data_IF_612263891257
#
_entry.id   IF_612263891257
#
_cell.length_a   1.000
_cell.length_b   1.000
_cell.length_c   1.000
_cell.angle_alpha   90.00
_cell.angle_beta   90.00
_cell.angle_gamma   90.00
#
_symmetry.space_group_name_H-M   'P 1'
#
loop_
_entity.id
_entity.type
_entity.pdbx_description
1 polymer ?
#
# COMPACT_ATOMS: atom_id res chain seq x y z
N UNK A 1 -5.72 -0.91 -1.26
CA UNK A 1 -5.21 -2.14 -1.49
C UNK A 1 -4.19 -2.97 -0.46
N UNK A 2 -4.92 -3.97 -0.33
CA UNK A 2 -4.11 -4.57 0.78
C UNK A 2 -3.71 -6.22 1.11
N UNK A 3 -2.60 -6.55 1.27
CA UNK A 3 -2.28 -7.89 1.63
C UNK A 3 -2.78 -8.57 2.49
N UNK A 4 -3.19 -9.95 2.51
CA UNK A 4 -3.24 -10.82 3.91
C UNK A 4 -3.05 -10.59 5.20
N UNK A 5 -1.44 -10.25 5.60
CA UNK A 5 -1.08 -10.03 6.62
C UNK A 5 -1.22 -8.72 7.34
N UNK A 6 -1.18 -7.75 5.96
CA UNK A 6 -2.27 -6.13 6.88
C UNK A 6 -3.30 -6.21 7.26
N UNK A 7 -4.07 -7.06 6.12
CA UNK A 7 -5.77 -7.72 6.47
C UNK A 7 -6.13 -7.38 7.76
N UNK A 8 -5.60 -8.65 8.67
CA UNK A 8 -5.69 -9.59 9.51
C UNK A 8 -4.76 -8.50 10.88
N UNK A 9 -3.93 -7.66 10.35
CA UNK A 9 -2.88 -6.98 11.71
C UNK A 9 -4.25 -6.32 12.61
N UNK A 10 -3.65 -6.53 13.67
CA UNK A 10 -4.88 -5.98 15.08
C UNK A 10 -4.98 -4.37 14.93
N UNK A 11 -3.86 -3.92 14.37
CA UNK A 11 -3.53 -2.57 14.40
C UNK A 11 -3.58 -2.00 13.57
N UNK A 12 -4.56 -2.24 12.20
CA UNK A 12 -5.14 -1.68 11.14
C UNK A 12 -6.42 -1.83 11.15
N UNK A 13 -7.42 -0.84 11.37
CA UNK A 13 -8.84 -1.02 11.88
C UNK A 13 -9.25 -1.59 10.00
N UNK A 14 -9.86 -2.90 9.72
CA UNK A 14 -10.29 -3.44 8.39
C UNK A 14 -12.04 -3.76 9.14
N UNK A 15 -12.72 -3.68 7.63
CA UNK A 15 -12.57 -2.49 6.97
C UNK A 15 -12.61 -1.37 6.97
N UNK A 16 -11.96 -1.30 6.35
CA UNK A 16 -11.64 0.40 5.85
C UNK A 16 -12.58 1.34 5.97
N UNK A 17 -13.36 2.16 7.11
CA UNK A 17 -14.46 3.07 6.44
C UNK A 17 -14.12 3.72 5.29
N UNK A 18 -15.61 4.19 4.75
CA UNK A 18 -15.64 5.08 3.53
C UNK A 18 -14.30 4.80 2.11
N UNK A 19 -13.86 3.65 2.02
CA UNK A 19 -13.23 3.26 1.01
C UNK A 19 -13.86 1.56 0.26
N UNK A 20 -13.30 1.77 -0.59
CA UNK A 20 -13.73 0.38 -1.20
C UNK A 20 -12.27 -0.67 -1.21
N UNK A 21 -12.76 -1.98 -0.04
CA UNK A 21 -11.43 -2.38 0.13
C UNK A 21 -11.41 -3.36 -0.33
N UNK A 22 -9.94 -3.98 -1.19
CA UNK A 22 -9.55 -4.56 -1.93
C UNK A 22 -8.39 -5.53 -1.06
N UNK A 23 -8.66 -6.39 -1.70
CA UNK A 23 -7.65 -7.93 -0.52
C UNK A 23 -6.98 -8.62 -1.48
N UNK A 24 -5.31 -8.43 -1.55
CA UNK A 24 -4.86 -9.54 -2.34
C UNK A 24 -4.44 -10.99 -1.64
N UNK A 25 -4.72 -11.94 -1.80
CA UNK A 25 -5.17 -13.27 -1.38
C UNK A 25 -5.31 -14.19 -2.14
N UNK A 26 -4.32 -15.49 -2.07
CA UNK A 26 -4.86 -16.64 -2.47
C UNK A 26 -5.50 -17.95 -2.01
N UNK A 27 -6.18 -17.65 -0.47
CA UNK A 27 -6.70 -17.76 0.24
C UNK A 27 -8.39 -17.62 -0.48
N UNK A 28 -9.22 -18.56 0.25
CA UNK A 28 -10.51 -18.79 -0.19
C UNK A 28 -11.16 -17.68 0.71
N UNK A 29 -12.40 -17.07 -0.36
CA UNK A 29 -12.62 -15.42 -0.09
C UNK A 29 -13.96 -15.17 1.59
N UNK A 30 -14.38 -17.02 2.33
CA UNK A 30 -15.56 -16.97 2.37
C UNK A 30 -14.49 -16.07 4.26
N UNK A 31 -13.68 -16.74 4.28
CA UNK A 31 -12.43 -16.15 5.86
C UNK A 31 -12.64 -14.55 5.95
N UNK A 32 -13.09 -13.38 5.51
CA UNK A 32 -12.38 -12.38 5.17
C UNK A 32 -13.97 -11.00 5.07
N UNK A 33 -14.35 -11.06 6.28
CA UNK A 33 -15.50 -10.04 6.21
C UNK A 33 -15.09 -8.21 5.47
N UNK A 34 -16.26 -7.85 5.07
CA UNK A 34 -16.07 -6.51 4.87
C UNK A 34 -14.69 -6.37 3.34
N UNK A 35 -15.04 -7.04 3.23
CA UNK A 35 -13.86 -7.19 2.15
C UNK A 35 -14.69 -6.63 0.76
N UNK A 36 -14.69 -5.62 -0.27
CA UNK A 36 -15.42 -5.17 -1.32
C UNK A 36 -14.93 -6.38 -2.72
N UNK A 37 -13.68 -6.35 -2.48
CA UNK A 37 -13.06 -7.18 -4.01
C UNK A 37 -11.85 -8.20 -3.39
N UNK A 38 -11.77 -9.15 -4.12
CA UNK A 38 -10.89 -9.98 -4.11
C UNK A 38 -9.79 -9.96 -5.21
N UNK A 39 -9.00 -10.04 -5.41
CA UNK A 39 -7.58 -10.09 -6.32
C UNK A 39 -6.62 -11.25 -5.36
N UNK A 40 -6.40 -11.81 -6.82
CA UNK A 40 -5.10 -13.15 -6.81
C UNK A 40 -4.50 -13.12 -8.41
N UNK A 41 -3.38 -14.03 -8.49
CA UNK A 41 -2.53 -14.19 -9.40
C UNK A 41 -1.91 -13.12 -9.49
N UNK A 42 -2.04 -12.42 -11.06
CA UNK A 42 -1.16 -11.38 -11.66
C UNK A 42 -2.18 -10.31 -10.65
N UNK A 43 -1.32 -9.64 -9.84
CA UNK A 43 -1.44 -8.34 -9.43
C UNK A 43 -1.69 -7.45 -9.99
N UNK A 44 -0.80 -6.89 -11.33
CA UNK A 44 -0.14 -5.86 -11.96
C UNK A 44 -2.00 -6.10 -12.67
N UNK A 45 -2.29 -7.03 -13.73
CA UNK A 45 -3.58 -7.17 -14.45
C UNK A 45 -4.55 -6.81 -13.32
N UNK A 46 -4.42 -7.03 -12.52
CA UNK A 46 -5.72 -7.01 -11.35
C UNK A 46 -5.76 -5.34 -11.21
N UNK A 47 -4.95 -4.61 -10.68
CA UNK A 47 -4.54 -3.05 -10.57
C UNK A 47 -5.18 -2.53 -12.08
N UNK A 48 -4.87 -3.19 -12.70
CA UNK A 48 -5.21 -2.41 -14.50
C UNK A 48 -6.60 -2.42 -14.63
N UNK A 49 -7.11 -3.57 -14.42
CA UNK A 49 -8.99 -4.24 -14.33
C UNK A 49 -9.65 -3.29 -13.00
N UNK A 50 -8.81 -2.90 -12.13
CA UNK A 50 -9.55 -1.89 -10.65
C UNK A 50 -9.56 -0.41 -11.43
N UNK A 51 -8.63 -0.54 -12.08
CA UNK A 51 -8.32 1.59 -12.69
C UNK A 51 -9.65 1.25 -13.54
N UNK A 52 -9.47 0.33 -14.15
CA UNK A 52 -10.86 0.60 -15.23
C UNK A 52 -11.95 0.31 -15.06
N UNK A 53 -12.22 -0.46 -13.34
CA UNK A 53 -13.48 -0.54 -13.06
C UNK A 53 -13.82 0.90 -12.01
N UNK A 54 -12.82 1.24 -11.63
CA UNK A 54 -12.86 2.40 -10.23
C UNK A 54 -12.18 3.82 -11.68
N UNK A 55 -12.42 4.31 -12.21
CA UNK A 55 -12.27 5.37 -12.77
C UNK A 55 -11.78 6.52 -12.65
N UNK A 56 -12.97 7.17 -11.25
CA UNK A 56 -13.03 8.46 -11.05
C UNK A 56 -12.24 7.91 -9.81
N UNK A 57 -11.79 7.51 -8.87
CA UNK A 57 -11.05 7.20 -7.75
C UNK A 57 -9.70 6.80 -7.74
N UNK A 58 -9.34 7.28 -6.98
CA UNK A 58 -7.28 7.48 -7.01
C UNK A 58 -7.38 5.71 -5.90
N UNK A 59 -5.98 4.48 -6.41
CA UNK A 59 -6.43 3.66 -5.70
C UNK A 59 -4.98 3.83 -4.95
N UNK A 60 -5.07 3.39 -3.43
CA UNK A 60 -4.06 3.29 -3.03
C UNK A 60 -3.85 2.18 -2.66
N UNK A 61 -1.90 1.59 -2.40
CA UNK A 61 -1.70 0.33 -2.08
C UNK A 61 -0.73 0.69 -0.57
N UNK A 62 -1.78 0.05 0.42
CA UNK A 62 -1.25 0.32 2.16
C UNK A 62 -0.09 -0.73 2.53
N UNK A 63 -0.34 -1.81 1.35
CA UNK A 63 1.26 -2.69 2.09
C UNK A 63 0.60 -4.12 1.93
N UNK A 64 1.25 -5.27 2.57
CA UNK A 64 2.38 -5.08 3.25
C UNK A 64 3.61 -5.12 2.21
N UNK A 65 4.65 -5.17 2.23
CA UNK A 65 6.22 -4.91 1.42
C UNK A 65 6.07 -5.66 -0.41
N UNK A 66 5.27 -7.04 0.14
CA UNK A 66 5.59 -7.71 -0.56
C UNK A 66 4.26 -7.58 -2.13
N UNK A 67 3.49 -6.87 -1.58
CA UNK A 67 2.62 -6.35 -2.51
C UNK A 67 3.24 -4.71 -3.10
N UNK A 68 3.64 -4.37 -2.56
CA UNK A 68 4.43 -3.12 -2.77
C UNK A 68 5.87 -3.87 -4.01
N UNK A 69 6.24 -4.59 -3.36
CA UNK A 69 7.38 -4.62 -4.41
C UNK A 69 6.90 -5.29 -5.83
N UNK A 70 5.81 -6.05 -5.55
CA UNK A 70 4.89 -6.46 -6.62
C UNK A 70 4.75 -5.86 -7.81
N UNK A 71 4.00 -4.77 -7.72
CA UNK A 71 3.57 -3.14 -7.78
C UNK A 71 3.85 -2.00 -8.23
N UNK A 72 5.08 -2.31 -7.68
CA UNK A 72 6.26 -0.83 -7.68
C UNK A 72 6.18 -0.31 -8.82
N UNK A 73 6.40 -1.49 -9.92
CA UNK A 73 6.37 -0.45 -11.20
C UNK A 73 4.99 0.51 -11.69
N UNK A 74 3.79 0.07 -11.19
CA UNK A 74 2.18 0.40 -11.26
C UNK A 74 2.70 1.82 -10.43
N UNK A 75 3.56 2.17 -9.32
CA UNK A 75 3.42 3.20 -8.42
C UNK A 75 3.63 4.44 -8.85
N UNK A 76 2.74 5.66 -9.03
CA UNK A 76 3.29 7.09 -9.62
C UNK A 76 3.78 7.83 -8.26
N UNK A 77 3.12 7.80 -7.28
CA UNK A 77 3.33 8.53 -5.88
C UNK A 77 3.63 7.52 -4.81
N UNK A 78 4.33 8.04 -3.95
CA UNK A 78 4.79 7.44 -2.76
C UNK A 78 4.98 8.11 -1.44
N UNK A 79 3.51 8.30 -1.02
CA UNK A 79 3.42 9.21 0.48
C UNK A 79 3.86 8.20 1.59
N UNK A 80 5.09 8.79 1.95
CA UNK A 80 6.01 7.92 2.97
C UNK A 80 5.77 8.90 4.13
N UNK A 81 5.91 8.33 5.07
CA UNK A 81 5.81 8.97 6.72
C UNK A 81 7.54 8.68 7.07
N UNK A 82 8.35 9.38 7.05
CA UNK A 82 9.59 8.77 7.99
C UNK A 82 9.28 9.43 9.55
N UNK A 83 9.53 7.94 10.20
CA UNK A 83 9.10 8.02 11.89
C UNK A 83 10.91 7.94 12.44
N UNK A 84 10.97 8.47 12.99
CA UNK A 84 12.41 8.88 13.47
C UNK A 84 12.84 7.60 14.72
N UNK A 85 13.69 7.02 14.60
CA UNK A 85 14.05 6.10 15.68
C UNK A 85 14.84 4.48 14.89
N UNK A 86 15.42 3.92 15.93
CA UNK A 86 15.85 2.46 15.76
C UNK A 86 14.35 1.47 15.91
N UNK A 87 13.77 0.93 14.97
CA UNK A 87 12.92 -0.67 15.42
C UNK A 87 13.75 -1.67 15.04
N UNK A 88 13.74 -2.48 15.99
CA UNK A 88 13.59 -3.95 15.50
C UNK A 88 12.50 -4.50 14.53
N UNK A 89 13.12 -4.64 12.91
CA UNK A 89 11.80 -4.49 11.71
C UNK A 89 12.18 -6.57 11.55
N UNK A 90 11.02 -6.75 10.78
CA UNK A 90 11.42 -8.14 10.03
C UNK A 90 10.71 -8.43 9.20
N UNK A 91 10.35 -6.80 8.51
CA UNK A 91 9.37 -6.73 7.29
C UNK A 91 10.76 -5.28 6.86
N UNK A 92 10.92 -4.93 5.38
CA UNK A 92 11.42 -3.60 5.39
C UNK A 92 10.87 -3.44 3.46
N UNK A 93 10.77 -2.25 3.11
CA UNK A 93 10.62 -1.88 1.90
C UNK A 93 11.79 -1.32 1.34
N UNK A 94 12.10 -2.04 0.15
CA UNK A 94 13.30 -0.95 -0.74
C UNK A 94 13.16 0.15 -1.12
N UNK A 95 14.05 0.80 0.13
CA UNK A 95 13.63 2.18 0.23
C UNK A 95 14.60 2.72 -0.72
N UNK A 96 16.34 1.92 -1.42
CA UNK A 96 17.06 2.49 -2.20
C UNK A 96 16.33 2.25 -3.67
N UNK A 97 15.74 1.03 -3.61
CA UNK A 97 14.28 1.30 -5.18
C UNK A 97 13.54 2.61 -5.63
N UNK A 98 13.13 3.22 -4.43
CA UNK A 98 12.32 4.29 -4.55
C UNK A 98 12.89 5.66 -4.63
N UNK A 99 14.27 5.65 -3.99
CA UNK A 99 15.31 6.77 -4.05
C UNK A 99 16.06 6.49 -5.58
N UNK A 100 16.09 5.36 -6.68
CA UNK A 100 16.55 5.37 -7.28
C UNK A 100 15.78 5.75 -8.75
N UNK A 101 14.51 5.72 -8.41
CA UNK A 101 13.24 5.73 -9.38
C UNK A 101 12.28 7.05 -9.46
N UNK A 102 12.44 7.40 -8.17
CA UNK A 102 11.49 8.81 -8.03
C UNK A 102 12.35 9.63 -7.25
N UNK A 103 11.86 10.71 -7.24
CA UNK A 103 11.98 12.36 -6.46
C UNK A 103 11.28 12.69 -5.67
N UNK A 104 11.72 13.38 -4.65
CA UNK A 104 10.93 13.88 -3.55
C UNK A 104 9.78 15.51 -4.54
N UNK A 105 9.11 15.64 -4.19
CA UNK A 105 8.03 16.07 -4.60
C UNK A 105 7.76 17.36 -3.26
N UNK A 106 7.80 16.59 -2.04
CA UNK A 106 7.20 17.46 -1.03
C UNK A 106 7.37 17.28 0.27
N UNK A 107 8.30 17.85 1.02
CA UNK A 107 8.28 17.92 2.50
C UNK A 107 7.59 18.26 3.44
N UNK A 108 6.84 17.29 4.59
CA UNK A 108 5.90 18.17 5.13
C UNK A 108 6.66 18.22 7.07
N UNK A 109 6.95 19.09 7.05
CA UNK A 109 7.39 18.95 8.74
C UNK A 109 5.59 18.82 9.75
N UNK A 110 6.10 17.81 10.68
CA UNK A 110 5.19 17.47 11.52
C UNK A 110 5.73 17.62 13.01
N UNK A 111 6.70 16.78 13.63
CA UNK A 111 6.86 17.08 15.13
C UNK A 111 8.58 16.20 14.84
N UNK A 112 8.82 16.60 16.27
CA UNK A 112 10.32 15.95 16.92
C UNK A 112 10.33 14.15 16.60
N UNK A 113 8.99 13.68 16.40
CA UNK A 113 8.65 12.49 15.93
C UNK A 113 8.73 11.75 14.31
N UNK A 114 8.57 12.35 13.83
CA UNK A 114 8.42 12.19 12.74
C UNK A 114 8.16 13.10 11.10
N UNK A 115 8.29 12.96 9.94
CA UNK A 115 7.90 13.92 9.22
C UNK A 115 7.43 13.20 7.67
N UNK A 116 6.69 13.56 6.92
CA UNK A 116 5.87 13.27 5.83
C UNK A 116 7.09 13.58 4.84
N UNK A 117 6.99 12.87 2.96
CA UNK A 117 7.55 13.08 2.29
C UNK A 117 6.10 12.67 0.89
N UNK A 118 6.43 13.62 -0.29
CA UNK A 118 5.61 13.06 -1.14
C UNK A 118 6.41 12.47 -1.77
N UNK A 119 6.76 11.29 -2.96
CA UNK A 119 7.81 11.18 -3.61
C UNK A 119 7.23 10.66 -5.27
N UNK A 120 7.32 11.12 -6.03
CA UNK A 120 6.53 11.00 -7.65
C UNK A 120 8.06 10.79 -8.39
N UNK A 121 7.29 9.78 -9.35
CA UNK A 121 8.16 9.17 -10.73
C UNK A 121 8.76 10.03 -11.36
#
# INVERSE_FOLDING_TARGET
>A
IMGRLTWIDPFLPTPLKNRINVLATNQSHNTYLGVDEFISGDLMANVNDLSKKYKEKDIYIIGGPKILDQLFESIEEFYLTRIYGNFECDKSIDFEKITQSMTINEKIENDETCHFEIWKR
#
